data_IF_024351344673
#
_entry.id   IF_024351344673
#
_cell.length_a   1.000
_cell.length_b   1.000
_cell.length_c   1.000
_cell.angle_alpha   90.00
_cell.angle_beta   90.00
_cell.angle_gamma   90.00
#
_symmetry.space_group_name_H-M   'P 1'
#
loop_
_entity.id
_entity.type
_entity.pdbx_description
1 polymer ?
#
# COMPACT_ATOMS: atom_id res chain seq x y z
N UNK A 1 -44.45 -27.05 -17.69
CA UNK A 1 -45.43 -25.56 -16.75
C UNK A 1 -44.79 -25.36 -15.26
N UNK A 2 -44.03 -24.34 -15.14
CA UNK A 2 -43.16 -23.76 -14.23
C UNK A 2 -43.89 -22.48 -13.83
N UNK A 3 -44.15 -22.34 -12.55
CA UNK A 3 -44.99 -21.87 -11.63
C UNK A 3 -44.28 -20.57 -11.20
N UNK A 4 -43.82 -19.28 -11.18
CA UNK A 4 -43.11 -18.13 -11.06
C UNK A 4 -43.50 -17.74 -9.29
N UNK A 5 -43.27 -17.54 -8.44
CA UNK A 5 -43.72 -16.88 -7.13
C UNK A 5 -43.92 -15.01 -6.94
N UNK A 6 -45.02 -14.77 -6.75
CA UNK A 6 -45.36 -13.53 -6.45
C UNK A 6 -44.83 -12.75 -5.36
N UNK A 7 -43.95 -11.62 -5.73
CA UNK A 7 -43.39 -11.13 -4.62
C UNK A 7 -44.68 -9.93 -4.06
N UNK A 8 -45.18 -9.95 -2.69
CA UNK A 8 -46.03 -9.18 -2.35
C UNK A 8 -45.29 -7.84 -1.68
N UNK A 9 -45.23 -6.36 -2.35
CA UNK A 9 -44.67 -5.63 -1.84
C UNK A 9 -45.77 -4.50 -0.87
N UNK A 10 -45.62 -4.39 0.27
CA UNK A 10 -46.41 -3.94 1.46
C UNK A 10 -45.62 -2.52 1.12
N UNK A 11 -46.17 -1.20 0.97
CA UNK A 11 -46.19 0.03 1.09
C UNK A 11 -47.06 0.62 2.47
N UNK A 12 -45.72 0.97 3.32
CA UNK A 12 -46.69 1.46 4.80
C UNK A 12 -46.70 2.83 4.30
N UNK A 13 -47.35 3.78 4.16
CA UNK A 13 -47.22 5.54 4.00
C UNK A 13 -47.54 5.80 5.31
N UNK A 14 -46.49 6.76 5.98
CA UNK A 14 -46.42 7.36 6.98
C UNK A 14 -46.70 8.91 6.48
N UNK A 15 -48.25 9.49 6.62
CA UNK A 15 -48.60 10.88 6.48
C UNK A 15 -47.75 11.66 7.86
N UNK A 16 -46.32 12.53 7.76
CA UNK A 16 -46.26 13.80 8.51
C UNK A 16 -47.11 14.93 8.78
N UNK A 17 -47.95 15.48 9.77
CA UNK A 17 -48.67 16.49 10.03
C UNK A 17 -47.64 17.92 9.45
N UNK A 18 -47.95 19.03 8.44
CA UNK A 18 -46.83 19.83 7.61
C UNK A 18 -47.69 21.16 8.73
N UNK A 19 -47.28 21.27 10.12
CA UNK A 19 -48.05 21.94 10.98
C UNK A 19 -46.11 22.82 12.09
N UNK A 20 -45.42 22.28 11.66
CA UNK A 20 -43.94 22.67 12.50
C UNK A 20 -42.88 23.10 12.39
N UNK A 21 -43.19 23.97 10.89
CA UNK A 21 -41.75 24.28 9.94
C UNK A 21 -41.15 25.87 10.14
N UNK A 22 -42.41 26.81 11.05
CA UNK A 22 -41.94 28.46 10.89
C UNK A 22 -41.32 28.79 11.85
N UNK A 23 -41.10 28.04 12.92
CA UNK A 23 -40.77 29.03 14.09
C UNK A 23 -39.16 28.36 14.23
N UNK A 24 -38.32 27.35 13.56
CA UNK A 24 -36.81 26.95 13.59
C UNK A 24 -36.25 27.51 12.88
N UNK A 25 -36.54 28.72 12.17
CA UNK A 25 -35.69 29.53 11.05
C UNK A 25 -35.10 30.74 11.86
N UNK A 26 -35.69 31.43 12.52
CA UNK A 26 -35.59 32.24 12.78
C UNK A 26 -34.39 32.07 14.11
N UNK A 27 -34.31 31.09 14.67
CA UNK A 27 -33.61 30.79 16.16
C UNK A 27 -32.30 30.54 15.36
N UNK A 28 -31.87 29.57 14.23
CA UNK A 28 -30.63 29.26 13.19
C UNK A 28 -30.18 30.16 12.64
N UNK A 29 -30.49 31.08 12.20
CA UNK A 29 -30.00 32.05 11.74
C UNK A 29 -29.35 33.13 12.88
N UNK A 30 -29.96 33.35 14.33
CA UNK A 30 -29.27 33.66 15.41
C UNK A 30 -28.01 32.99 16.14
N UNK A 31 -28.01 31.52 15.96
CA UNK A 31 -26.78 30.91 16.38
C UNK A 31 -25.82 30.60 14.88
N UNK A 32 -26.63 31.15 13.92
CA UNK A 32 -24.91 30.73 12.60
C UNK A 32 -24.28 32.47 12.81
N UNK A 33 -24.99 33.45 12.80
CA UNK A 33 -24.09 34.62 13.79
C UNK A 33 -23.01 34.71 14.52
N UNK A 34 -23.41 34.02 15.47
CA UNK A 34 -22.34 33.74 16.82
C UNK A 34 -21.50 32.78 16.59
N UNK A 35 -21.43 31.70 15.94
CA UNK A 35 -20.70 30.49 15.47
C UNK A 35 -19.66 31.43 14.57
N UNK A 36 -20.19 32.30 13.73
CA UNK A 36 -18.69 32.50 12.55
C UNK A 36 -18.06 33.72 12.99
N UNK A 37 -18.62 34.37 14.18
CA UNK A 37 -17.29 35.21 15.05
C UNK A 37 -16.60 34.53 15.88
N UNK A 38 -16.68 33.54 16.70
CA UNK A 38 -15.95 32.63 17.39
C UNK A 38 -15.00 31.60 16.52
N UNK A 39 -15.55 31.65 15.68
CA UNK A 39 -14.64 30.86 14.41
C UNK A 39 -13.54 31.44 13.87
N UNK A 40 -13.61 33.31 13.50
CA UNK A 40 -12.47 33.73 12.69
C UNK A 40 -12.03 34.13 14.26
N UNK A 41 -12.03 33.88 15.52
CA UNK A 41 -10.79 34.50 16.52
C UNK A 41 -10.32 33.68 16.30
N UNK A 42 -10.63 32.34 16.87
CA UNK A 42 -9.84 31.09 16.74
C UNK A 42 -8.95 30.41 16.03
N UNK A 43 -9.28 31.15 14.49
CA UNK A 43 -8.11 30.54 13.77
C UNK A 43 -6.94 32.05 13.32
N UNK A 44 -7.28 32.94 13.61
CA UNK A 44 -6.28 33.68 14.10
C UNK A 44 -5.17 33.94 15.23
N UNK A 45 -5.65 33.02 16.37
CA UNK A 45 -4.54 32.79 17.63
C UNK A 45 -3.73 31.56 17.16
N UNK A 46 -4.58 30.38 15.92
CA UNK A 46 -4.21 29.28 15.45
C UNK A 46 -3.19 29.92 14.88
N UNK A 47 -3.08 30.57 13.98
CA UNK A 47 -1.96 31.12 12.95
C UNK A 47 -0.93 32.16 13.29
N UNK A 48 -0.91 32.43 14.12
CA UNK A 48 0.17 32.89 15.24
C UNK A 48 0.61 32.31 16.23
N UNK A 49 0.50 30.99 16.64
CA UNK A 49 0.68 29.82 17.56
C UNK A 49 1.84 29.13 16.35
N UNK A 50 0.97 28.58 14.27
CA UNK A 50 1.82 27.71 13.91
C UNK A 50 2.99 28.89 13.27
N UNK A 51 2.65 29.97 13.62
CA UNK A 51 3.88 30.92 12.97
C UNK A 51 5.16 31.33 13.86
N UNK A 52 4.65 30.97 15.22
CA UNK A 52 5.57 30.79 16.21
C UNK A 52 6.62 29.51 16.77
N UNK A 53 5.66 28.58 16.10
CA UNK A 53 6.27 27.47 16.37
C UNK A 53 7.12 26.86 14.66
N UNK A 54 6.97 27.68 13.49
CA UNK A 54 7.44 27.41 12.42
C UNK A 54 9.17 28.15 12.87
N UNK A 55 9.01 30.00 13.63
CA UNK A 55 9.96 30.15 13.54
C UNK A 55 11.15 29.73 14.33
N UNK A 56 10.50 28.97 15.24
CA UNK A 56 11.22 28.34 16.81
C UNK A 56 12.32 27.11 15.72
N UNK A 57 11.55 26.41 14.57
CA UNK A 57 11.83 24.95 14.09
C UNK A 57 13.64 25.75 12.78
N UNK A 58 12.75 26.58 12.36
CA UNK A 58 14.07 27.23 11.68
C UNK A 58 15.17 27.84 12.37
N UNK A 59 14.74 28.14 13.89
CA UNK A 59 16.20 28.81 14.66
C UNK A 59 16.82 27.72 14.76
N UNK A 60 16.14 26.24 15.39
CA UNK A 60 17.26 24.96 15.90
C UNK A 60 17.49 24.67 14.25
N UNK A 61 17.06 24.84 13.22
CA UNK A 61 17.67 23.62 12.21
C UNK A 61 18.87 24.94 11.74
N UNK A 62 18.77 26.24 12.16
CA UNK A 62 19.87 26.86 11.66
C UNK A 62 21.15 26.57 12.84
N UNK A 63 20.91 26.10 13.72
CA UNK A 63 21.51 26.09 15.34
C UNK A 63 22.14 24.54 14.77
N UNK A 64 21.45 23.84 14.17
CA UNK A 64 21.99 22.46 13.87
C UNK A 64 22.99 22.70 13.13
N UNK A 65 22.70 23.06 11.31
CA UNK A 65 23.40 23.59 10.76
C UNK A 65 24.87 24.17 11.29
N UNK A 66 25.03 25.12 11.58
CA UNK A 66 26.03 25.53 12.57
C UNK A 66 26.97 24.89 13.08
N UNK A 67 26.47 23.79 14.20
CA UNK A 67 27.56 23.05 14.54
C UNK A 67 27.94 22.04 13.68
N UNK A 68 27.26 21.31 12.88
CA UNK A 68 27.84 20.49 11.60
C UNK A 68 29.23 20.96 10.89
N UNK A 69 28.87 22.47 10.38
CA UNK A 69 29.93 23.59 9.94
C UNK A 69 31.04 23.22 10.55
N UNK A 70 30.80 23.49 12.11
CA UNK A 70 32.42 23.70 13.37
C UNK A 70 33.04 22.34 13.46
N UNK A 71 32.68 21.07 12.84
CA UNK A 71 32.98 19.63 13.59
C UNK A 71 33.83 19.65 12.20
N UNK A 72 33.20 20.08 10.85
CA UNK A 72 34.10 19.95 9.72
C UNK A 72 35.70 20.48 9.40
N UNK A 73 35.40 21.19 10.00
CA UNK A 73 37.10 22.14 10.43
C UNK A 73 38.10 21.82 11.31
N UNK A 74 37.63 20.95 11.74
CA UNK A 74 38.75 19.99 12.88
C UNK A 74 39.25 18.47 12.38
N UNK A 75 38.88 17.70 11.45
CA UNK A 75 39.23 16.70 10.93
C UNK A 75 40.51 16.93 10.23
N UNK A 76 41.53 16.34 10.94
CA UNK A 76 43.26 16.32 10.41
C UNK A 76 43.89 14.64 9.87
N UNK A 77 43.98 15.02 9.17
CA UNK A 77 44.24 13.61 8.14
C UNK A 77 45.16 12.54 8.78
N UNK A 78 44.93 11.33 9.73
CA UNK A 78 45.95 11.40 10.36
C UNK A 78 47.01 10.32 9.23
N UNK A 79 48.20 10.04 9.19
CA UNK A 79 48.82 9.67 8.17
C UNK A 79 49.85 8.64 8.92
N UNK A 80 49.01 7.04 9.19
CA UNK A 80 49.63 6.25 9.73
C UNK A 80 50.74 5.41 8.44
N UNK A 81 51.46 5.23 8.65
CA UNK A 81 52.70 4.76 7.82
C UNK A 81 52.11 2.80 8.66
N UNK A 82 52.67 2.14 7.29
CA UNK A 82 53.62 0.86 7.66
C UNK A 82 53.95 0.18 8.54
N UNK A 83 53.54 -1.53 8.57
CA UNK A 83 54.25 -2.40 8.74
C UNK A 83 53.66 -3.70 8.37
N UNK A 84 54.88 -4.24 7.95
CA UNK A 84 55.07 -5.88 7.99
C UNK A 84 53.88 -6.72 7.28
N UNK A 85 54.19 -7.09 5.75
CA UNK A 85 53.86 -8.53 5.49
C UNK A 85 55.04 -9.30 4.96
N UNK A 86 56.18 -9.61 4.95
CA UNK A 86 56.96 -10.16 3.98
C UNK A 86 56.94 -11.82 4.30
N UNK A 87 55.48 -12.55 3.28
CA UNK A 87 55.85 -13.62 3.18
C UNK A 87 57.52 -14.43 2.88
N UNK A 88 57.92 -15.12 3.30
CA UNK A 88 59.29 -15.93 3.30
C UNK A 88 58.55 -16.90 2.03
N UNK A 89 60.42 -17.00 1.01
CA UNK A 89 60.03 -18.09 -0.40
C UNK A 89 59.62 -19.06 0.03
N UNK A 90 59.65 -19.80 1.14
CA UNK A 90 59.68 -20.65 1.76
C UNK A 90 57.81 -21.41 1.40
N UNK A 91 57.25 -20.10 1.57
CA UNK A 91 55.66 -20.08 1.63
C UNK A 91 54.93 -20.22 0.18
N UNK A 92 56.00 -19.21 -0.60
CA UNK A 92 55.37 -19.08 -2.09
C UNK A 92 55.68 -20.80 -2.77
N UNK A 93 56.51 -21.50 -2.27
CA UNK A 93 56.58 -22.62 -3.19
C UNK A 93 56.11 -23.71 -2.68
N UNK A 94 55.41 -23.89 -1.31
CA UNK A 94 54.60 -24.89 -0.78
C UNK A 94 53.27 -24.99 -1.72
N UNK A 95 52.76 -23.68 -1.38
CA UNK A 95 51.49 -23.17 -2.28
C UNK A 95 51.70 -23.59 -4.11
N UNK A 96 52.51 -23.80 -4.28
CA UNK A 96 52.86 -23.89 -5.95
C UNK A 96 52.30 -25.48 -6.28
N UNK A 97 52.95 -26.36 -5.42
CA UNK A 97 53.34 -27.88 -5.34
C UNK A 97 51.85 -28.37 -4.81
N UNK A 98 50.62 -27.96 -3.97
CA UNK A 98 49.32 -28.35 -3.97
C UNK A 98 48.69 -27.54 -5.16
N UNK A 99 48.46 -26.54 -6.05
CA UNK A 99 47.99 -26.22 -7.19
C UNK A 99 47.94 -27.38 -8.23
N UNK A 100 48.98 -28.49 -8.18
CA UNK A 100 49.17 -29.33 -9.47
C UNK A 100 48.41 -30.48 -9.31
N UNK A 101 48.28 -30.57 -7.88
CA UNK A 101 47.45 -32.35 -7.72
C UNK A 101 45.89 -32.08 -7.78
N UNK A 102 45.16 -30.79 -8.03
CA UNK A 102 44.21 -30.54 -8.57
C UNK A 102 43.61 -30.54 -10.02
N UNK A 103 44.87 -30.31 -10.90
CA UNK A 103 44.27 -30.43 -12.57
C UNK A 103 43.46 -31.40 -12.94
N UNK A 104 43.36 -32.62 -12.25
CA UNK A 104 42.97 -33.95 -12.59
C UNK A 104 41.63 -34.49 -12.44
N UNK A 105 40.66 -33.61 -11.44
CA UNK A 105 39.43 -33.77 -11.63
C UNK A 105 38.59 -32.75 -12.45
N UNK A 106 37.88 -34.12 -13.48
CA UNK A 106 36.83 -34.09 -14.52
C UNK A 106 35.80 -32.85 -14.28
N UNK A 107 36.25 -31.53 -15.59
CA UNK A 107 35.34 -30.66 -15.05
C UNK A 107 34.64 -31.24 -15.72
N UNK A 108 33.11 -30.50 -14.17
CA UNK A 108 31.83 -30.95 -14.51
C UNK A 108 31.36 -30.18 -15.57
N UNK A 109 30.79 -31.46 -16.34
CA UNK A 109 30.21 -31.24 -17.70
C UNK A 109 29.33 -29.74 -17.52
N UNK A 110 29.75 -28.97 -18.48
CA UNK A 110 29.28 -27.61 -18.43
C UNK A 110 27.67 -27.98 -18.73
N UNK A 111 26.95 -27.85 -17.99
CA UNK A 111 25.62 -27.99 -18.02
C UNK A 111 25.05 -26.86 -18.84
N UNK A 112 24.79 -26.46 -20.17
CA UNK A 112 24.25 -25.32 -20.86
C UNK A 112 23.18 -25.28 -20.12
N UNK A 113 23.30 -23.76 -19.35
CA UNK A 113 21.86 -23.16 -18.72
C UNK A 113 20.79 -23.23 -19.46
N UNK A 114 19.47 -24.36 -19.20
CA UNK A 114 18.30 -24.51 -19.63
C UNK A 114 17.91 -23.40 -20.18
N UNK A 115 17.36 -23.03 -21.62
CA UNK A 115 17.33 -21.79 -21.91
C UNK A 115 15.65 -21.33 -21.21
N UNK A 116 16.39 -20.62 -20.30
CA UNK A 116 15.20 -20.00 -19.22
C UNK A 116 14.09 -19.43 -19.86
N UNK A 117 13.26 -20.60 -20.05
CA UNK A 117 11.82 -20.59 -20.86
C UNK A 117 11.27 -18.92 -20.26
N UNK A 118 11.51 -18.53 -21.13
CA UNK A 118 11.30 -16.81 -21.14
C UNK A 118 9.81 -16.77 -20.70
N UNK A 119 10.21 -16.07 -19.52
CA UNK A 119 8.70 -15.30 -19.12
C UNK A 119 7.33 -15.76 -19.53
N UNK A 120 6.74 -16.60 -19.68
CA UNK A 120 5.84 -16.48 -20.64
C UNK A 120 4.81 -15.39 -21.25
N UNK A 121 5.25 -14.86 -22.19
CA UNK A 121 5.47 -13.46 -22.61
C UNK A 121 4.25 -12.95 -22.13
N UNK A 122 3.26 -13.57 -21.70
CA UNK A 122 2.20 -12.63 -21.07
C UNK A 122 1.67 -13.50 -20.39
N UNK A 123 1.56 -12.99 -18.82
CA UNK A 123 0.80 -13.68 -17.49
C UNK A 123 0.05 -13.65 -17.38
N UNK A 124 -1.36 -14.15 -17.04
CA UNK A 124 -2.31 -14.39 -17.03
C UNK A 124 -2.62 -13.55 -15.75
N UNK A 125 -3.62 -12.69 -15.06
CA UNK A 125 -3.64 -11.99 -14.16
C UNK A 125 -4.49 -12.88 -13.35
N UNK A 126 -4.83 -14.15 -13.55
CA UNK A 126 -5.63 -15.24 -12.92
C UNK A 126 -4.41 -16.04 -11.83
N UNK A 127 -4.93 -16.62 -10.92
CA UNK A 127 -4.09 -17.45 -10.49
C UNK A 127 -4.30 -19.41 -11.17
N UNK A 128 -2.98 -19.94 -11.93
CA UNK A 128 -3.22 -21.12 -12.64
C UNK A 128 -4.43 -22.36 -12.27
N UNK A 129 -4.99 -22.74 -12.43
CA UNK A 129 -5.76 -24.09 -11.25
C UNK A 129 -5.18 -24.68 -10.54
N UNK A 130 -5.23 -25.00 -9.55
CA UNK A 130 -4.84 -25.70 -8.43
C UNK A 130 -3.62 -25.37 -7.85
N UNK A 131 -3.59 -23.93 -7.85
CA UNK A 131 -2.18 -23.28 -7.18
C UNK A 131 -2.56 -22.50 -6.48
N UNK A 132 -2.21 -22.47 -5.46
CA UNK A 132 -2.34 -21.40 -3.94
C UNK A 132 -1.29 -20.40 -4.15
N UNK A 133 -1.12 -19.00 -3.81
CA UNK A 133 -0.66 -18.02 -3.71
C UNK A 133 -1.29 -17.38 -2.24
N UNK A 134 0.05 -17.26 -1.80
CA UNK A 134 -0.16 -16.14 -0.11
C UNK A 134 0.90 -15.08 -1.03
N UNK A 135 -0.30 -14.33 -1.18
CA UNK A 135 0.95 -12.86 -1.47
C UNK A 135 0.28 -11.23 -0.96
N UNK A 136 0.26 -10.07 -1.09
CA UNK A 136 0.18 -8.94 -0.62
C UNK A 136 1.19 -8.21 0.19
N UNK A 137 0.65 -7.41 0.63
CA UNK A 137 1.56 -6.47 1.60
C UNK A 137 1.62 -7.13 3.41
N UNK A 138 2.27 -8.30 3.20
CA UNK A 138 2.89 -9.19 4.01
C UNK A 138 3.24 -8.57 5.28
N UNK A 139 4.09 -7.84 5.63
CA UNK A 139 4.80 -6.62 6.22
C UNK A 139 4.08 -5.11 5.79
N UNK A 140 3.67 -3.88 6.69
CA UNK A 140 3.51 -3.09 6.76
C UNK A 140 3.82 -2.13 7.62
N UNK A 141 5.02 -1.15 7.55
CA UNK A 141 5.38 -0.42 8.54
C UNK A 141 5.26 0.94 8.09
N UNK A 142 4.21 1.93 9.48
CA UNK A 142 4.28 3.29 9.12
C UNK A 142 5.72 3.90 8.94
N UNK A 143 5.88 4.91 8.36
CA UNK A 143 7.18 5.23 8.11
C UNK A 143 7.15 7.32 7.92
N UNK A 144 5.71 7.70 8.79
CA UNK A 144 5.41 8.80 9.01
C UNK A 144 5.88 9.30 10.21
N UNK A 145 6.08 10.99 9.79
CA UNK A 145 7.25 11.26 11.48
C UNK A 145 5.98 11.44 12.07
N UNK A 146 6.92 10.99 13.56
CA UNK A 146 6.10 11.29 14.49
C UNK A 146 5.64 9.55 15.32
N UNK A 147 5.12 8.97 14.18
CA UNK A 147 4.58 7.53 13.54
C UNK A 147 5.35 6.35 13.25
N UNK A 148 6.37 6.36 13.41
CA UNK A 148 7.30 5.56 12.78
C UNK A 148 7.00 4.11 13.16
N UNK A 149 6.72 2.96 12.56
CA UNK A 149 6.90 1.71 13.12
C UNK A 149 5.30 1.73 14.27
N UNK A 150 4.42 3.03 13.33
CA UNK A 150 2.79 3.03 14.41
C UNK A 150 1.98 3.13 13.51
N UNK A 151 1.49 2.17 12.72
CA UNK A 151 1.57 0.82 12.82
C UNK A 151 2.54 -0.02 12.60
N UNK A 152 2.62 -1.36 12.62
CA UNK A 152 3.22 -2.06 12.26
C UNK A 152 2.09 -3.37 12.14
N UNK A 153 1.58 -4.07 10.65
CA UNK A 153 0.94 -4.84 10.58
C UNK A 153 1.00 -5.97 9.71
N UNK A 154 0.55 -7.07 9.82
CA UNK A 154 0.90 -8.17 8.92
C UNK A 154 -0.53 -8.30 7.92
N UNK A 155 -0.29 -8.47 6.73
CA UNK A 155 -1.80 -7.94 5.49
C UNK A 155 -1.26 -9.39 4.40
N UNK A 156 -1.60 -10.75 5.48
CA UNK A 156 -1.30 -11.84 3.85
C UNK A 156 -2.98 -11.67 3.36
N UNK A 157 -2.42 -11.68 2.00
CA UNK A 157 -3.83 -12.30 0.78
C UNK A 157 -3.32 -13.69 0.82
N UNK A 158 -4.50 -14.56 0.53
CA UNK A 158 -3.84 -16.06 0.31
C UNK A 158 -5.15 -15.91 -0.82
N UNK A 159 -4.87 -16.16 -1.96
CA UNK A 159 -5.62 -16.73 -3.29
C UNK A 159 -5.47 -18.00 -3.72
N UNK A 160 -6.38 -18.54 -4.50
CA UNK A 160 -6.52 -20.22 -5.03
C UNK A 160 -6.98 -19.86 -6.41
N UNK A 161 -6.32 -20.57 -7.43
CA UNK A 161 -6.85 -20.35 -8.70
C UNK A 161 -7.94 -21.77 -8.88
N UNK A 162 -9.17 -21.69 -8.73
CA UNK A 162 -9.86 -22.46 -8.79
C UNK A 162 -10.17 -23.08 -10.72
N UNK A 163 -9.62 -22.58 -11.52
CA UNK A 163 -9.73 -22.57 -13.04
C UNK A 163 -8.52 -21.87 -13.61
N UNK A 164 -8.20 -22.31 -14.20
CA UNK A 164 -6.95 -20.82 -15.22
C UNK A 164 -7.48 -19.87 -15.59
N UNK A 165 -9.00 -19.49 -15.54
CA UNK A 165 -9.58 -18.47 -15.28
C UNK A 165 -10.26 -17.46 -14.15
N UNK A 166 -10.49 -18.32 -12.97
CA UNK A 166 -11.07 -18.41 -12.05
C UNK A 166 -10.36 -18.09 -10.69
N UNK A 167 -9.93 -17.03 -10.09
CA UNK A 167 -8.99 -17.13 -8.44
C UNK A 167 -10.07 -16.56 -7.64
N UNK A 168 -10.05 -17.39 -6.32
CA UNK A 168 -10.81 -16.56 -5.38
C UNK A 168 -9.42 -16.20 -4.46
N UNK A 169 -10.11 -15.48 -3.54
CA UNK A 169 -9.05 -14.98 -2.07
C UNK A 169 -9.62 -14.26 -1.38
N UNK A 170 -9.10 -14.77 -0.29
CA UNK A 170 -9.14 -14.00 1.19
C UNK A 170 -7.93 -13.01 1.28
N UNK A 171 -8.37 -11.67 1.78
CA UNK A 171 -7.81 -10.31 1.39
C UNK A 171 -7.90 -9.79 2.55
N UNK A 172 -6.66 -9.12 2.98
CA UNK A 172 -6.44 -8.15 3.91
C UNK A 172 -6.36 -6.68 3.94
N UNK A 173 -5.56 -6.60 2.74
CA UNK A 173 -5.57 -5.16 1.92
C UNK A 173 -6.51 -4.64 1.33
N UNK A 174 -7.63 -5.03 1.00
CA UNK A 174 -8.67 -4.64 0.17
C UNK A 174 -8.96 -5.25 -1.13
N UNK A 175 -8.41 -6.75 -1.42
CA UNK A 175 -8.33 -7.53 -2.69
C UNK A 175 -6.99 -7.04 -3.48
N UNK A 176 -5.94 -6.42 -2.96
CA UNK A 176 -4.54 -6.78 -3.38
C UNK A 176 -4.58 -7.92 -4.34
N UNK A 177 -3.67 -8.00 -5.42
CA UNK A 177 -3.11 -8.86 -5.72
C UNK A 177 -1.58 -9.27 -6.12
N UNK A 178 -0.84 -10.11 -6.50
CA UNK A 178 0.45 -10.35 -6.51
C UNK A 178 0.87 -9.56 -7.95
N UNK A 179 -0.08 -8.96 -8.58
CA UNK A 179 0.15 -7.78 -9.72
C UNK A 179 -0.24 -6.35 -9.05
N UNK A 180 -0.86 -6.20 -8.26
CA UNK A 180 -1.07 -5.06 -8.37
C UNK A 180 -1.00 -4.90 -6.86
N UNK A 181 0.43 -5.01 -5.95
CA UNK A 181 0.73 -4.24 -4.58
C UNK A 181 0.55 -3.14 -4.15
N UNK A 182 -0.29 -3.18 -3.01
CA UNK A 182 -0.22 -1.86 -2.49
C UNK A 182 -0.10 -2.20 -1.22
N UNK A 183 1.18 -1.24 -0.35
CA UNK A 183 0.59 -1.05 0.91
C UNK A 183 0.00 -0.46 2.01
N UNK A 184 -1.05 -1.43 2.26
CA UNK A 184 -1.88 -0.74 2.98
C UNK A 184 -1.96 -0.50 4.17
N UNK A 185 -1.73 0.55 4.42
CA UNK A 185 -2.30 1.59 5.45
C UNK A 185 -3.34 2.71 5.44
N UNK A 186 -4.20 1.71 5.87
CA UNK A 186 -5.74 2.47 6.68
C UNK A 186 -5.62 3.78 7.08
N UNK A 187 -5.26 4.77 6.42
CA UNK A 187 -5.82 6.08 7.03
C UNK A 187 -6.93 6.43 6.82
N UNK A 188 -7.66 6.55 8.21
CA UNK A 188 -8.83 6.75 8.57
C UNK A 188 -8.49 8.21 9.19
N UNK A 189 -9.19 9.54 7.99
CA UNK A 189 -9.30 10.60 8.80
C UNK A 189 -10.66 11.08 9.42
N UNK A 190 -10.24 10.65 10.78
CA UNK A 190 -11.71 10.92 11.71
C UNK A 190 -11.31 12.08 12.29
N UNK A 191 -12.85 13.03 11.25
CA UNK A 191 -13.03 14.41 11.92
C UNK A 191 -14.07 14.30 13.02
N UNK A 192 -12.68 14.12 14.27
CA UNK A 192 -13.59 14.19 15.70
C UNK A 192 -14.02 15.76 15.84
N UNK A 193 -15.54 15.24 16.34
CA UNK A 193 -16.58 16.75 17.02
C UNK A 193 -15.77 17.85 17.56
N UNK A 194 -14.80 18.71 16.40
CA UNK A 194 -14.29 20.08 17.56
C UNK A 194 -12.97 21.01 16.04
N UNK A 195 -13.02 20.03 15.14
CA UNK A 195 -12.05 20.56 14.20
C UNK A 195 -10.65 20.14 14.59
N UNK A 196 -10.59 18.89 15.07
CA UNK A 196 -9.49 18.05 15.64
C UNK A 196 -9.70 17.05 14.50
N UNK A 197 -8.74 16.90 13.34
CA UNK A 197 -8.79 16.27 12.27
C UNK A 197 -7.70 14.70 12.73
N UNK A 198 -8.05 13.72 13.27
CA UNK A 198 -7.43 12.94 13.80
C UNK A 198 -6.88 11.78 12.56
N UNK A 199 -5.92 11.66 12.02
CA UNK A 199 -5.36 10.76 10.99
C UNK A 199 -5.09 9.47 12.30
N UNK A 200 -5.99 8.45 12.34
CA UNK A 200 -5.97 7.22 12.64
C UNK A 200 -5.31 6.41 11.77
N UNK A 201 -3.88 6.09 11.72
CA UNK A 201 -3.52 5.00 10.88
C UNK A 201 -3.36 3.74 11.65
N UNK A 202 -4.38 3.05 10.56
CA UNK A 202 -4.69 1.60 11.30
C UNK A 202 -3.88 0.74 10.13
N UNK A 203 -3.84 -0.43 10.96
CA UNK A 203 -2.89 -1.41 10.23
C UNK A 203 -3.74 -2.19 9.50
N UNK A 204 -3.40 -2.59 8.11
CA UNK A 204 -4.52 -3.69 7.81
C UNK A 204 -4.34 -4.83 8.16
N UNK A 205 -5.23 -5.95 8.37
CA UNK A 205 -5.15 -6.87 8.59
C UNK A 205 -4.77 -7.32 10.55
N UNK A 206 -3.67 -8.37 10.55
CA UNK A 206 -3.25 -8.23 11.65
C UNK A 206 -2.42 -7.28 12.29
N UNK A 207 -2.53 -6.32 13.06
CA UNK A 207 -1.51 -5.40 14.24
C UNK A 207 -0.56 -5.86 15.02
N UNK A 208 0.26 -5.50 14.78
CA UNK A 208 1.35 -6.34 16.04
C UNK A 208 1.70 -5.38 17.08
N UNK A 209 1.92 -4.31 16.76
CA UNK A 209 2.50 -2.59 17.90
C UNK A 209 1.55 -2.37 18.89
N UNK A 210 0.14 -3.41 18.89
CA UNK A 210 -0.81 -3.32 20.00
C UNK A 210 -1.06 -1.81 20.61
N UNK A 211 -2.00 -1.04 21.01
CA UNK A 211 -2.77 0.14 21.25
C UNK A 211 -1.53 1.22 21.35
N UNK A 212 -0.14 0.86 22.27
CA UNK A 212 0.93 1.68 22.32
C UNK A 212 1.09 2.34 20.83
N UNK A 213 1.58 1.55 19.92
CA UNK A 213 1.52 1.50 18.69
C UNK A 213 0.19 1.68 17.44
N UNK A 214 -0.80 2.52 18.49
CA UNK A 214 -1.97 2.98 17.40
C UNK A 214 -2.74 1.83 17.03
N UNK A 215 -2.85 0.79 17.21
CA UNK A 215 -3.66 -0.30 17.02
C UNK A 215 -4.54 -0.70 17.85
N UNK A 216 -5.81 0.04 17.56
CA UNK A 216 -7.01 0.06 18.31
C UNK A 216 -7.51 -1.47 18.87
N UNK A 217 -7.12 -2.58 18.06
CA UNK A 217 -6.90 -3.90 18.11
C UNK A 217 -6.39 -4.53 17.32
N UNK A 218 -5.69 -6.29 17.60
CA UNK A 218 -5.05 -7.08 16.76
C UNK A 218 -5.70 -7.47 15.50
N UNK A 219 -6.98 -7.23 15.35
CA UNK A 219 -7.39 -7.66 13.81
C UNK A 219 -9.01 -7.01 14.20
N UNK A 220 -8.81 -6.23 12.66
CA UNK A 220 -10.27 -5.72 12.41
C UNK A 220 -10.52 -5.33 10.75
N UNK A 221 -10.17 -6.45 10.10
CA UNK A 221 -10.77 -6.12 8.71
C UNK A 221 -10.28 -7.73 8.52
N UNK A 222 -10.73 -7.71 6.87
CA UNK A 222 -10.87 -9.48 6.02
C UNK A 222 -11.84 -8.89 5.07
N UNK A 223 -11.52 -9.56 3.94
CA UNK A 223 -12.04 -9.39 2.59
C UNK A 223 -12.13 -10.81 1.88
N UNK A 224 -13.17 -11.23 0.77
CA UNK A 224 -13.60 -12.32 -0.25
C UNK A 224 -13.07 -11.44 -1.32
N UNK A 225 -12.54 -12.38 -2.07
CA UNK A 225 -12.56 -11.31 -3.27
C UNK A 225 -12.38 -12.50 -4.99
N UNK A 226 -13.12 -12.14 -5.85
CA UNK A 226 -12.94 -13.16 -7.16
C UNK A 226 -12.23 -12.18 -8.36
N UNK A 227 -11.36 -13.17 -8.97
CA UNK A 227 -10.59 -12.35 -9.97
C UNK A 227 -11.72 -13.87 -11.38
N UNK A 228 -11.95 -12.91 -12.18
CA UNK A 228 -12.68 -14.02 -13.41
C UNK A 228 -11.56 -13.25 -14.39
N UNK A 229 -10.95 -13.93 -14.81
CA UNK A 229 -10.39 -14.15 -16.38
C UNK A 229 -10.82 -13.91 -17.72
N UNK A 230 -10.77 -12.43 -18.09
CA UNK A 230 -11.89 -12.19 -19.44
C UNK A 230 -10.66 -12.36 -20.64
N UNK A 231 -9.18 -12.05 -20.49
CA UNK A 231 -8.31 -12.20 -21.79
C UNK A 231 -7.21 -12.40 -20.95
N UNK A 232 -6.19 -13.40 -22.11
CA UNK A 232 -4.81 -13.48 -21.92
C UNK A 232 -3.59 -13.11 -23.26
N UNK A 233 -2.70 -12.76 -22.99
CA UNK A 233 -1.62 -12.60 -24.13
C UNK A 233 -1.24 -11.22 -23.92
N UNK A 234 -1.03 -10.22 -24.54
CA UNK A 234 -0.44 -8.82 -24.32
C UNK A 234 -1.27 -7.91 -23.26
N UNK A 235 -2.30 -8.23 -23.08
CA UNK A 235 -3.34 -7.68 -22.25
C UNK A 235 -3.52 -8.97 -21.72
N UNK A 236 -3.23 -9.22 -20.22
CA UNK A 236 -3.69 -10.00 -19.54
C UNK A 236 -4.73 -9.05 -19.05
N UNK A 237 -6.33 -9.69 -18.80
CA UNK A 237 -7.57 -9.07 -18.33
C UNK A 237 -8.21 -9.51 -17.38
N UNK A 238 -8.83 -9.34 -16.32
CA UNK A 238 -9.46 -9.81 -15.36
C UNK A 238 -11.23 -8.71 -14.88
N UNK A 239 -12.36 -8.90 -14.77
CA UNK A 239 -13.03 -8.39 -13.82
C UNK A 239 -12.84 -8.54 -12.48
N UNK A 240 -13.02 -8.36 -11.66
CA UNK A 240 -12.99 -8.83 -10.39
C UNK A 240 -14.07 -7.87 -9.40
N UNK A 241 -14.84 -9.55 -8.05
CA UNK A 241 -16.01 -8.12 -7.42
C UNK A 241 -15.24 -9.18 -5.75
N UNK A 242 -15.54 -8.11 -4.78
CA UNK A 242 -15.01 -8.48 -3.27
C UNK A 242 -15.96 -7.57 -2.74
N UNK A 243 -15.92 -8.41 -1.53
CA UNK A 243 -16.77 -7.81 -0.23
C UNK A 243 -15.57 -7.83 1.16
N UNK A 244 -16.00 -6.35 1.93
CA UNK A 244 -14.76 -6.38 2.71
C UNK A 244 -15.86 -6.15 4.02
N UNK A 245 -14.94 -6.75 5.19
CA UNK A 245 -15.78 -6.45 6.31
C UNK A 245 -14.32 -5.29 6.89
N UNK A 246 -14.57 -4.26 6.38
CA UNK A 246 -13.87 -3.00 6.97
C UNK A 246 -13.09 -2.64 8.33
N UNK A 247 -14.56 -2.96 9.04
CA UNK A 247 -14.17 -3.05 10.76
C UNK A 247 -15.01 -3.96 11.21
N UNK A 248 -14.51 -5.11 11.92
CA UNK A 248 -15.37 -6.19 12.94
C UNK A 248 -15.88 -5.52 13.88
N UNK A 249 -15.36 -5.03 14.73
CA UNK A 249 -16.64 -4.50 15.84
C UNK A 249 -17.44 -3.41 15.21
N UNK A 250 -17.69 -2.44 14.14
CA UNK A 250 -18.61 -1.85 13.69
C UNK A 250 -19.41 -2.72 12.58
N UNK A 251 -19.22 -3.81 12.15
CA UNK A 251 -19.93 -4.61 11.04
C UNK A 251 -19.54 -3.28 9.61
N UNK A 252 -18.83 -2.82 9.68
CA UNK A 252 -18.70 -1.86 8.62
C UNK A 252 -18.35 -2.46 7.15
N UNK A 253 -19.15 -2.91 6.41
CA UNK A 253 -19.59 -3.37 5.20
C UNK A 253 -19.29 -2.64 4.04
N UNK A 254 -18.10 -3.69 3.10
CA UNK A 254 -18.30 -2.66 1.73
C UNK A 254 -18.29 -3.99 0.36
N UNK A 255 -18.39 -3.52 -0.50
CA UNK A 255 -18.53 -4.63 -1.89
C UNK A 255 -17.35 -3.66 -3.23
N UNK A 256 -16.73 -4.22 -3.90
CA UNK A 256 -16.06 -3.97 -4.69
C UNK A 256 -16.12 -4.08 -6.07
N UNK A 257 -16.33 -3.22 -6.79
CA UNK A 257 -16.05 -4.49 -8.63
C UNK A 257 -15.06 -3.26 -8.91
N UNK A 258 -14.36 -3.87 -9.79
CA UNK A 258 -13.27 -3.63 -10.66
C UNK A 258 -13.05 -4.38 -11.66
N UNK A 259 -11.46 -3.80 -12.23
CA UNK A 259 -10.90 -4.86 -13.20
C UNK A 259 -9.48 -4.69 -13.42
N UNK A 260 -8.88 -5.60 -13.55
CA UNK A 260 -7.29 -5.73 -13.26
C UNK A 260 -7.08 -6.25 -14.47
N UNK A 261 -5.97 -5.26 -15.32
CA UNK A 261 -5.58 -5.80 -16.51
C UNK A 261 -3.38 -5.09 -16.21
N UNK A 262 -3.30 -6.14 -17.22
CA UNK A 262 -1.58 -6.20 -17.17
C UNK A 262 -0.73 -6.28 -18.99
N UNK A 263 -0.56 -5.17 -19.04
CA UNK A 263 -0.07 -5.06 -20.59
C UNK A 263 0.81 -4.95 -20.98
N UNK A 264 1.44 -5.79 -21.73
CA UNK A 264 2.72 -6.14 -22.15
C UNK A 264 3.67 -4.83 -22.73
N UNK A 265 4.50 -3.74 -22.61
CA UNK A 265 4.48 -2.59 -23.26
C UNK A 265 5.83 -3.10 -24.60
N UNK A 266 6.36 -4.04 -23.70
CA UNK A 266 7.74 -4.29 -24.12
C UNK A 266 8.06 -5.53 -23.77
N UNK A 267 9.13 -6.44 -23.90
CA UNK A 267 9.47 -7.55 -23.34
C UNK A 267 9.89 -7.44 -21.70
N UNK A 268 10.00 -6.11 -21.04
CA UNK A 268 10.78 -6.04 -19.86
C UNK A 268 10.05 -5.14 -19.16
N UNK A 269 8.69 -4.80 -20.04
CA UNK A 269 7.90 -3.67 -19.50
C UNK A 269 6.49 -3.76 -19.12
N UNK A 270 5.84 -3.48 -18.26
CA UNK A 270 4.57 -3.49 -18.46
C UNK A 270 3.78 -2.61 -18.01
N UNK A 271 2.75 -2.25 -18.10
CA UNK A 271 1.63 -1.14 -17.07
C UNK A 271 0.55 -2.07 -16.60
N UNK A 272 0.26 -2.27 -15.14
CA UNK A 272 -0.81 -2.76 -14.80
C UNK A 272 -1.60 -1.65 -14.25
N UNK A 273 -2.78 -1.68 -14.50
CA UNK A 273 -3.37 -1.29 -13.83
C UNK A 273 -4.79 -1.84 -13.33
N UNK A 274 -5.87 -1.16 -11.97
CA UNK A 274 -6.38 -1.96 -11.22
C UNK A 274 -7.71 -1.10 -10.60
N UNK A 275 -8.40 -0.35 -11.49
CA UNK A 275 -9.99 0.28 -11.58
C UNK A 275 -10.99 -0.24 -10.74
N UNK A 276 -10.90 0.58 -9.85
CA UNK A 276 -12.40 0.02 -9.28
C UNK A 276 -13.33 0.88 -8.54
N UNK A 277 -14.37 0.11 -8.03
CA UNK A 277 -15.19 1.31 -7.64
C UNK A 277 -15.64 0.33 -6.28
N UNK A 278 -15.67 1.35 -5.06
CA UNK A 278 -16.07 0.62 -3.61
C UNK A 278 -17.23 1.18 -3.68
N UNK A 279 -18.55 0.12 -3.00
CA UNK A 279 -19.78 1.30 -2.73
C UNK A 279 -19.97 0.34 -0.80
N UNK A 280 -19.93 1.30 -0.26
CA UNK A 280 -20.33 0.97 0.88
C UNK A 280 -22.04 0.33 1.04
N UNK A 281 -21.26 -1.11 1.91
CA UNK A 281 -23.25 -1.29 2.56
C UNK A 281 -23.80 -1.34 3.73
N UNK A 282 -22.92 -0.78 4.59
CA UNK A 282 -23.05 -0.21 6.16
C UNK A 282 -22.28 1.29 6.28
N UNK A 283 -22.39 1.49 7.24
CA UNK A 283 -21.86 2.83 7.59
C UNK A 283 -21.53 3.88 6.49
N UNK A 284 -22.01 4.29 5.36
CA UNK A 284 -21.69 5.35 4.82
C UNK A 284 -21.09 6.50 4.39
N UNK A 285 -21.65 6.83 6.17
CA UNK A 285 -21.31 8.24 6.17
C UNK A 285 -19.90 8.31 6.65
N UNK A 286 -19.19 6.69 7.13
CA UNK A 286 -17.83 6.94 7.58
C UNK A 286 -17.20 6.09 6.23
N UNK A 287 -17.49 5.15 6.00
CA UNK A 287 -16.89 4.90 4.32
C UNK A 287 -18.26 5.31 3.21
N UNK A 288 -17.86 6.18 2.53
CA UNK A 288 -18.63 6.66 1.27
C UNK A 288 -18.03 5.80 0.22
N UNK A 289 -18.61 6.17 -0.49
CA UNK A 289 -18.81 5.63 -1.96
C UNK A 289 -17.78 6.00 -2.98
N UNK A 290 -16.90 5.55 -3.32
CA UNK A 290 -15.57 5.65 -3.82
C UNK A 290 -14.92 4.72 -5.09
N UNK A 291 -14.31 5.43 -5.78
CA UNK A 291 -13.28 5.37 -6.70
C UNK A 291 -12.33 5.39 -6.57
N UNK A 292 -10.97 4.09 -6.77
CA UNK A 292 -9.59 4.14 -7.26
C UNK A 292 -8.91 3.62 -7.96
N UNK A 293 -8.46 4.07 -8.81
CA UNK A 293 -7.51 4.21 -9.91
C UNK A 293 -6.06 3.83 -9.89
N UNK A 294 -5.86 2.55 -9.26
CA UNK A 294 -4.26 2.56 -9.19
C UNK A 294 -3.57 2.21 -10.94
N UNK A 295 -2.26 2.62 -10.97
CA UNK A 295 -1.63 2.44 -11.93
C UNK A 295 0.11 1.99 -11.73
N UNK A 296 0.43 1.33 -12.37
CA UNK A 296 2.00 0.67 -11.97
C UNK A 296 2.80 -0.11 -13.39
N UNK A 297 3.68 1.01 -13.38
CA UNK A 297 4.65 0.84 -14.47
C UNK A 297 5.90 -0.42 -14.02
N UNK A 298 6.01 -1.62 -14.28
CA UNK A 298 6.60 -2.61 -14.08
C UNK A 298 8.24 -2.61 -15.14
N UNK A 299 9.19 -2.79 -14.51
CA UNK A 299 10.67 -3.27 -15.46
C UNK A 299 11.17 -4.13 -14.79
N UNK A 300 10.98 -5.24 -15.77
CA UNK A 300 11.72 -6.88 -15.49
C UNK A 300 13.14 -6.75 -16.01
N UNK A 301 14.31 -6.40 -15.77
CA UNK A 301 15.14 -6.37 -16.12
C UNK A 301 16.00 -8.00 -16.48
N UNK A 302 15.72 -8.39 -15.54
CA UNK A 302 15.84 -10.43 -16.11
C UNK A 302 14.38 -11.10 -15.17
N UNK A 303 14.77 -12.59 -15.33
CA UNK A 303 13.44 -13.48 -14.83
C UNK A 303 13.69 -13.35 -12.94
N UNK A 304 14.46 -13.14 -12.58
CA UNK A 304 14.49 -12.97 -10.96
C UNK A 304 14.52 -11.78 -10.27
N UNK A 305 14.55 -10.76 -11.71
CA UNK A 305 14.83 -9.21 -10.39
C UNK A 305 13.08 -8.46 -11.48
N UNK A 306 12.57 -7.73 -10.71
CA UNK A 306 11.17 -6.95 -11.18
C UNK A 306 11.56 -5.16 -10.41
N UNK A 307 11.14 -4.23 -11.08
CA UNK A 307 10.92 -2.83 -10.34
C UNK A 307 9.79 -2.83 -10.41
N UNK A 308 8.98 -1.65 -9.87
CA UNK A 308 8.06 -1.10 -10.55
C UNK A 308 7.89 0.35 -9.94
N UNK A 309 7.71 1.38 -10.69
CA UNK A 309 6.79 2.55 -10.06
C UNK A 309 5.12 2.69 -10.15
N UNK A 310 4.36 2.95 -8.96
CA UNK A 310 3.44 3.35 -9.01
C UNK A 310 2.92 4.45 -8.39
N UNK A 311 1.47 4.59 -9.17
CA UNK A 311 0.72 6.15 -8.17
C UNK A 311 -0.66 5.48 -8.92
N UNK A 312 -1.63 6.22 -8.37
CA UNK A 312 -3.38 6.18 -8.44
C UNK A 312 -3.82 7.52 -8.48
N UNK A 313 -5.31 7.25 -8.50
CA UNK A 313 -6.14 8.30 -7.82
C UNK A 313 -7.30 7.76 -6.87
N UNK A 314 -7.29 7.60 -5.60
CA UNK A 314 -8.63 7.58 -5.19
C UNK A 314 -9.67 8.47 -4.42
N UNK A 315 -11.14 8.15 -4.12
CA UNK A 315 -11.62 9.25 -3.13
C UNK A 315 -12.66 8.94 -3.34
N UNK A 316 -13.74 9.42 -2.39
CA UNK A 316 -15.10 9.29 -2.18
C UNK A 316 -15.91 9.82 -4.25
N UNK A 317 -16.90 9.05 -4.33
CA UNK A 317 -17.96 9.96 -5.20
C UNK A 317 -18.23 11.32 -4.99
N UNK A 318 -18.97 11.26 -3.30
CA UNK A 318 -19.31 12.91 -3.23
C UNK A 318 -17.74 13.46 -2.35
N UNK A 319 -18.09 14.93 -3.45
CA UNK A 319 -17.41 15.26 -3.11
C UNK A 319 -15.37 14.83 -3.88
N UNK A 320 -15.80 14.32 -4.69
CA UNK A 320 -14.99 13.97 -5.01
C UNK A 320 -13.32 14.97 -5.46
N UNK A 321 -13.37 16.14 -5.79
CA UNK A 321 -12.62 17.59 -6.36
C UNK A 321 -11.82 18.33 -5.45
N UNK A 322 -12.90 17.98 -3.94
CA UNK A 322 -12.07 17.99 -2.60
C UNK A 322 -11.72 17.27 -2.04
N UNK A 323 -11.89 15.77 -2.29
CA UNK A 323 -10.93 14.53 -1.33
C UNK A 323 -10.50 13.61 -2.21
N UNK A 324 -9.37 13.74 -2.90
CA UNK A 324 -8.49 12.39 -3.47
C UNK A 324 -7.18 12.80 -2.89
N UNK A 325 -6.85 11.32 -3.00
CA UNK A 325 -5.44 10.89 -2.87
C UNK A 325 -4.74 9.97 -4.24
N UNK A 326 -3.68 11.01 -3.97
CA UNK A 326 -2.83 10.55 -5.15
C UNK A 326 -1.48 9.57 -4.98
N UNK A 327 -1.32 8.83 -3.91
CA UNK A 327 -0.29 7.81 -4.18
C UNK A 327 0.89 7.67 -4.89
N UNK A 328 1.80 8.51 -4.46
CA UNK A 328 3.34 7.56 -5.73
C UNK A 328 4.25 6.64 -4.88
N UNK A 329 5.10 5.54 -4.83
CA UNK A 329 5.38 4.47 -4.86
C UNK A 329 6.30 4.18 -5.63
N UNK A 330 7.49 3.02 -4.94
CA UNK A 330 8.21 2.68 -5.71
C UNK A 330 8.10 1.02 -5.15
N UNK A 331 9.00 0.21 -6.13
CA UNK A 331 9.02 -1.23 -5.35
C UNK A 331 9.73 -1.96 -6.09
N UNK A 332 10.05 -3.12 -5.58
CA UNK A 332 11.25 -3.95 -6.20
C UNK A 332 10.48 -5.49 -5.57
N UNK A 333 11.39 -6.47 -6.79
CA UNK A 333 10.82 -7.76 -6.05
C UNK A 333 12.09 -8.85 -6.86
N UNK A 334 12.24 -10.07 -5.88
CA UNK A 334 13.29 -10.87 -6.08
C UNK A 334 12.61 -12.40 -6.15
N UNK A 335 12.49 -12.70 -7.21
CA UNK A 335 12.34 -14.53 -7.14
C UNK A 335 13.31 -14.88 -6.87
N UNK A 336 13.52 -15.53 -5.21
CA UNK A 336 14.13 -16.61 -4.52
C UNK A 336 14.90 -17.85 -5.22
N UNK A 337 13.40 -18.13 -5.26
CA UNK A 337 13.49 -19.87 -6.08
C UNK A 337 12.10 -20.24 -6.69
N UNK A 338 11.74 -21.12 -7.37
CA UNK A 338 10.65 -21.72 -8.31
C UNK A 338 9.35 -21.31 -7.47
N UNK A 339 9.75 -21.03 -6.57
CA UNK A 339 8.35 -20.75 -5.77
C UNK A 339 8.08 -19.48 -4.59
N UNK A 340 9.21 -18.70 -4.24
CA UNK A 340 9.07 -17.98 -3.67
C UNK A 340 9.82 -16.76 -4.17
N UNK A 341 9.20 -15.33 -4.01
CA UNK A 341 8.94 -14.39 -4.67
C UNK A 341 9.79 -13.49 -3.03
N UNK A 342 9.91 -12.66 -2.97
CA UNK A 342 10.32 -11.54 -1.97
C UNK A 342 10.22 -10.28 -3.15
N UNK A 343 9.98 -9.07 -1.93
CA UNK A 343 9.31 -7.92 -2.41
C UNK A 343 9.53 -6.91 -1.29
N UNK A 344 10.06 -5.72 -1.45
CA UNK A 344 10.07 -4.32 -0.85
C UNK A 344 9.63 -3.56 -1.74
N UNK A 345 8.36 -2.68 -0.92
CA UNK A 345 8.19 -1.26 -1.22
C UNK A 345 8.21 -0.07 -0.50
N UNK A 346 7.92 1.09 -1.20
CA UNK A 346 8.00 2.43 -0.30
C UNK A 346 7.21 3.11 -0.98
N UNK A 347 6.21 3.69 -0.28
CA UNK A 347 5.35 4.77 -1.13
C UNK A 347 5.13 6.11 0.24
N UNK A 348 4.63 7.33 -0.77
CA UNK A 348 3.87 8.33 -0.08
C UNK A 348 2.39 8.02 -0.41
N UNK A 349 1.57 8.09 0.56
CA UNK A 349 -0.01 7.63 0.84
C UNK A 349 -0.93 8.96 0.22
N UNK A 350 -0.41 10.36 -0.23
CA UNK A 350 -0.88 11.33 -0.32
C UNK A 350 -0.21 12.30 -1.10
N UNK A 351 1.01 11.94 -2.29
CA UNK A 351 1.81 12.85 -2.49
C UNK A 351 1.81 14.30 -3.55
N UNK A 352 0.72 13.87 -4.07
CA UNK A 352 -0.07 14.74 -5.52
C UNK A 352 -1.81 15.14 -5.38
N UNK A 353 -2.22 14.84 -4.30
CA UNK A 353 -3.64 14.83 -4.27
C UNK A 353 -3.84 16.10 -3.41
N UNK A 354 -5.52 16.42 -2.88
CA UNK A 354 -5.70 17.35 -2.59
C UNK A 354 -4.96 17.15 -1.06
N UNK A 355 -4.61 18.36 -0.39
CA UNK A 355 -3.70 18.26 0.61
C UNK A 355 -2.68 17.60 0.91
N UNK A 356 -2.01 17.59 -0.49
CA UNK A 356 -1.10 16.79 -0.55
C UNK A 356 0.52 16.86 0.78
N UNK A 357 0.95 15.72 1.51
CA UNK A 357 2.03 15.84 1.92
C UNK A 357 2.60 14.55 1.60
N UNK A 358 3.94 14.86 2.24
CA UNK A 358 5.22 13.90 2.24
C UNK A 358 5.62 12.86 3.08
N UNK A 359 4.56 13.55 4.19
CA UNK A 359 4.88 12.63 5.62
C UNK A 359 4.22 11.20 5.42
N UNK A 360 2.96 11.29 5.10
CA UNK A 360 2.32 10.00 4.96
C UNK A 360 3.17 9.08 3.98
N UNK A 361 3.81 7.85 5.29
CA UNK A 361 4.62 7.11 4.10
C UNK A 361 4.56 6.00 4.59
N UNK A 362 4.90 4.78 4.16
CA UNK A 362 4.66 3.23 4.49
C UNK A 362 5.75 2.69 3.62
N UNK A 363 6.46 1.34 4.27
CA UNK A 363 7.48 0.34 3.61
C UNK A 363 6.49 -0.96 3.80
N UNK A 364 6.24 -1.57 2.66
CA UNK A 364 5.86 -2.92 2.63
C UNK A 364 6.98 -3.39 2.51
N UNK A 365 6.98 -4.83 2.74
CA UNK A 365 7.74 -5.70 2.81
C UNK A 365 6.40 -7.14 2.60
N UNK A 366 6.93 -7.57 1.13
CA UNK A 366 6.15 -8.46 0.42
C UNK A 366 6.24 -10.33 0.26
N UNK A 367 6.18 -11.37 0.47
CA UNK A 367 6.16 -12.69 0.38
C UNK A 367 5.04 -13.09 -0.51
N UNK A 368 5.68 -13.50 -1.90
CA UNK A 368 4.85 -14.48 -2.34
C UNK A 368 5.30 -15.90 -2.75
N UNK A 369 4.11 -16.82 -2.00
CA UNK A 369 4.94 -17.98 -1.88
C UNK A 369 3.60 -18.80 -3.20
N UNK A 370 4.07 -19.31 -3.75
CA UNK A 370 3.18 -20.47 -4.74
C UNK A 370 3.17 -22.00 -4.04
N UNK A 371 2.37 -22.37 -3.81
CA UNK A 371 2.17 -24.13 -3.31
C UNK A 371 1.57 -24.98 -4.79
#
# INVERSE_FOLDING_TARGET
MLRAPSLLILALSLAVPAHAIADTKAEKAAKKKKKTKKSKKSKKAQADQDKAEMDAAVADAEAEAAAAAAEAENATPDAGADADVLKTKAQIEADAEAAEAEAAKPKPAEVEPEPIAALSAYPSVTIGKGRLVISGSTVNVNMSSGAVAKPVSLAPSIWYGVTNKLSIGVTHDGGTTSWSPRPAVRVTTIDVLAGVTETEVSGAGICVTGKDGNCSKPYNNVGADVLIGLADGKLGFAAHVGFDVLSIDEMTLGARVGALGRFALASKVALVFDPRVQIALTDREFTPDGLDVPLWVWFEPSAKVGFYVHTGFAGPFDGLGDSFNVPVGVGTSVHAGARLTLGADFQFSNLLGKGSSADGRVLGVRLAVTL
#
